data_IF_752142530960
#
_entry.id   IF_752142530960
#
_cell.length_a   1.000
_cell.length_b   1.000
_cell.length_c   1.000
_cell.angle_alpha   90.00
_cell.angle_beta   90.00
_cell.angle_gamma   90.00
#
_symmetry.space_group_name_H-M   'P 1'
#
loop_
_entity.id
_entity.type
_entity.pdbx_description
1 polymer ?
#
# COMPACT_ATOMS: atom_id res chain seq x y z
N UNK A 1 0.25 21.79 5.47
CA UNK A 1 1.62 22.23 4.81
C UNK A 1 1.61 21.93 3.48
N UNK A 2 0.84 22.19 2.21
CA UNK A 2 0.98 22.02 1.21
C UNK A 2 2.29 21.86 0.42
N UNK A 3 2.55 21.25 -0.20
CA UNK A 3 3.99 21.10 -1.22
C UNK A 3 3.35 22.21 -2.34
N UNK A 4 4.40 22.77 -3.04
CA UNK A 4 4.21 23.75 -3.77
C UNK A 4 3.61 23.38 -5.50
N UNK A 5 2.81 21.72 -5.37
CA UNK A 5 2.33 21.21 -6.86
C UNK A 5 3.65 21.00 -7.52
N UNK A 6 4.50 21.32 -7.00
CA UNK A 6 5.80 21.03 -7.89
C UNK A 6 5.74 19.69 -8.39
N UNK A 7 6.52 19.22 -9.64
CA UNK A 7 6.89 18.13 -10.71
C UNK A 7 7.48 17.09 -9.76
N UNK A 8 7.71 16.37 -9.90
CA UNK A 8 8.36 14.63 -9.22
C UNK A 8 9.69 15.30 -10.19
N UNK A 9 10.92 14.85 -9.51
CA UNK A 9 12.57 15.53 -9.55
C UNK A 9 12.94 14.10 -9.54
N UNK A 10 14.01 13.69 -10.89
CA UNK A 10 14.93 12.79 -10.66
C UNK A 10 16.15 13.36 -11.28
N UNK A 11 16.98 13.32 -10.16
CA UNK A 11 18.33 13.85 -9.99
C UNK A 11 19.51 12.81 -10.90
N UNK A 12 19.63 12.50 -11.90
CA UNK A 12 20.60 11.08 -12.56
C UNK A 12 22.17 11.86 -12.19
N UNK A 13 22.12 12.99 -11.99
CA UNK A 13 23.85 13.60 -12.12
C UNK A 13 23.81 13.52 -10.05
N UNK A 14 24.45 12.89 -9.36
CA UNK A 14 24.63 13.02 -8.06
C UNK A 14 25.99 13.29 -7.64
N UNK A 15 26.52 14.23 -7.12
CA UNK A 15 28.15 14.04 -6.90
C UNK A 15 28.27 12.95 -5.65
N UNK A 16 29.67 11.98 -6.37
CA UNK A 16 30.27 11.69 -5.39
C UNK A 16 29.01 9.84 -5.67
N UNK A 17 28.29 10.17 -6.24
CA UNK A 17 27.58 8.66 -6.12
C UNK A 17 27.22 8.22 -8.12
N UNK A 18 27.29 6.75 -7.98
CA UNK A 18 26.65 6.44 -9.75
C UNK A 18 24.93 6.57 -9.58
N UNK A 19 24.61 6.33 -8.52
CA UNK A 19 22.68 5.84 -7.92
C UNK A 19 21.70 7.41 -8.45
N UNK A 20 20.99 7.18 -8.96
CA UNK A 20 20.22 8.51 -9.48
C UNK A 20 19.17 8.47 -8.15
N UNK A 21 18.83 9.71 -7.75
CA UNK A 21 18.18 10.23 -6.57
C UNK A 21 16.53 10.25 -6.67
N UNK A 22 15.24 9.94 -6.84
CA UNK A 22 14.11 10.15 -7.40
C UNK A 22 13.61 11.30 -5.75
N UNK A 23 12.93 12.00 -6.11
CA UNK A 23 12.26 12.91 -5.25
C UNK A 23 10.93 13.52 -5.65
N UNK A 24 10.00 13.91 -4.46
CA UNK A 24 8.88 14.33 -5.08
C UNK A 24 8.02 13.56 -5.58
N UNK A 25 7.67 12.11 -5.86
CA UNK A 25 7.64 11.74 -6.65
C UNK A 25 5.72 11.50 -6.15
N UNK A 26 5.26 11.58 -4.52
CA UNK A 26 4.03 11.75 -4.45
C UNK A 26 4.00 12.80 -3.76
N UNK A 27 4.55 14.28 -4.56
CA UNK A 27 4.28 15.11 -3.80
C UNK A 27 2.85 16.20 -3.97
N UNK A 28 2.47 15.21 -5.20
CA UNK A 28 0.73 15.74 -4.71
C UNK A 28 -0.49 14.74 -4.91
N UNK A 29 -2.00 14.92 -4.71
CA UNK A 29 -2.65 14.49 -4.63
C UNK A 29 -3.01 13.61 -5.73
N UNK A 30 -3.00 14.01 -7.27
CA UNK A 30 -2.85 13.70 -8.33
C UNK A 30 -1.96 12.23 -8.17
N UNK A 31 -0.60 12.49 -7.86
CA UNK A 31 0.34 11.47 -8.14
C UNK A 31 -0.04 10.20 -6.80
N UNK A 32 -0.53 10.96 -5.88
CA UNK A 32 -1.12 9.85 -4.81
C UNK A 32 -2.61 8.96 -5.46
N UNK A 33 -3.13 9.42 -5.87
CA UNK A 33 -4.01 8.59 -6.66
C UNK A 33 -3.88 7.69 -7.53
N UNK A 34 -2.66 8.44 -8.24
CA UNK A 34 -2.39 7.66 -9.38
C UNK A 34 -1.74 6.41 -8.45
N UNK A 35 -0.53 6.16 -7.43
CA UNK A 35 -0.20 5.62 -6.54
C UNK A 35 -1.30 4.54 -5.98
N UNK A 36 -1.73 5.03 -5.48
CA UNK A 36 -3.02 4.04 -4.56
C UNK A 36 -4.06 3.90 -5.45
N UNK A 37 -4.07 4.07 -6.61
CA UNK A 37 -5.60 3.91 -7.49
C UNK A 37 -6.71 3.92 -6.93
N UNK A 38 -6.99 5.15 -6.04
CA UNK A 38 -7.92 5.47 -5.79
C UNK A 38 -8.23 7.25 -5.86
N UNK A 39 -9.19 7.51 -6.02
CA UNK A 39 -9.85 8.74 -5.75
C UNK A 39 -10.43 9.46 -4.30
N UNK A 40 -10.41 8.16 -3.70
CA UNK A 40 -11.12 8.53 -1.86
C UNK A 40 -10.61 7.91 -0.81
N UNK A 41 -9.15 8.34 0.02
CA UNK A 41 -8.51 7.85 0.96
C UNK A 41 -9.17 7.59 2.25
N UNK A 42 -10.08 7.95 2.00
CA UNK A 42 -11.25 7.27 3.42
C UNK A 42 -11.46 5.82 3.10
N UNK A 43 -11.42 5.25 1.93
CA UNK A 43 -11.85 3.55 1.85
C UNK A 43 -10.74 3.14 2.44
N UNK A 44 -9.31 3.53 2.09
CA UNK A 44 -7.71 3.28 2.69
C UNK A 44 -8.01 3.12 4.45
N UNK A 45 -8.65 3.90 4.85
CA UNK A 45 -8.67 4.02 6.34
C UNK A 45 -9.92 3.29 6.57
N UNK A 46 -10.98 3.40 6.10
CA UNK A 46 -11.86 2.44 6.49
C UNK A 46 -11.30 0.95 6.44
N UNK A 47 -10.68 0.69 5.47
CA UNK A 47 -10.14 -1.11 5.25
C UNK A 47 -8.89 -1.17 6.45
N UNK A 48 -8.43 -0.64 7.32
CA UNK A 48 -7.59 -1.03 7.85
C UNK A 48 -8.11 -0.93 9.27
N UNK A 49 -9.21 -0.14 9.19
CA UNK A 49 -10.30 -0.04 10.79
C UNK A 49 -10.54 -1.54 10.73
N UNK A 50 -11.03 -2.08 9.87
CA UNK A 50 -12.11 -3.18 9.74
C UNK A 50 -11.29 -4.32 9.98
N UNK A 51 -10.05 -4.13 9.64
CA UNK A 51 -8.88 -5.52 9.92
C UNK A 51 -8.53 -5.48 11.35
N UNK A 52 -8.52 -4.27 11.85
CA UNK A 52 -8.22 -4.18 13.40
C UNK A 52 -8.74 -4.41 14.01
N UNK A 53 -10.85 -4.91 13.52
CA UNK A 53 -11.58 -5.28 14.59
C UNK A 53 -11.84 -6.58 14.17
N UNK A 54 -11.27 -6.91 13.65
CA UNK A 54 -11.21 -8.50 13.40
C UNK A 54 -10.68 -9.64 14.30
N UNK A 55 -12.00 -9.82 15.33
CA UNK A 55 -11.96 -11.02 16.23
C UNK A 55 -11.34 -12.31 16.17
N UNK A 56 -10.70 -12.81 16.21
CA UNK A 56 -9.70 -14.49 16.88
C UNK A 56 -10.97 -15.25 16.69
N UNK A 57 -11.83 -16.09 15.88
CA UNK A 57 -13.23 -16.71 16.37
C UNK A 57 -12.68 -18.10 17.08
N UNK A 58 -13.51 -18.11 18.33
CA UNK A 58 -13.72 -18.95 19.23
C UNK A 58 -14.58 -20.18 18.85
N UNK A 59 -14.38 -21.63 18.22
CA UNK A 59 -14.54 -22.54 18.20
C UNK A 59 -15.55 -23.16 16.73
N UNK A 60 -15.76 -24.54 16.55
CA UNK A 60 -15.44 -24.91 15.29
C UNK A 60 -16.38 -24.99 14.23
N UNK A 61 -17.52 -24.52 15.07
CA UNK A 61 -18.61 -24.31 14.33
C UNK A 61 -18.49 -22.99 13.63
N UNK A 62 -18.14 -21.76 13.94
CA UNK A 62 -17.54 -20.35 13.67
C UNK A 62 -16.38 -20.70 12.58
N UNK A 63 -15.76 -21.31 12.67
CA UNK A 63 -14.35 -21.07 11.90
C UNK A 63 -14.60 -21.82 10.22
N UNK A 64 -15.68 -22.73 10.30
CA UNK A 64 -16.48 -23.03 8.96
C UNK A 64 -17.41 -20.98 7.85
N UNK A 65 -18.12 -21.01 9.10
CA UNK A 65 -19.02 -19.72 8.32
C UNK A 65 -17.82 -18.66 7.54
N UNK A 66 -16.37 -18.53 8.85
CA UNK A 66 -15.36 -17.61 8.35
C UNK A 66 -14.79 -17.84 7.21
N UNK A 67 -15.11 -19.23 6.85
CA UNK A 67 -13.91 -19.68 5.48
C UNK A 67 -13.80 -18.49 4.31
N UNK A 68 -14.75 -17.68 3.80
CA UNK A 68 -14.52 -17.12 2.66
C UNK A 68 -14.04 -15.58 3.30
N UNK A 69 -13.96 -15.24 4.14
CA UNK A 69 -13.31 -14.30 4.65
C UNK A 69 -11.94 -13.84 4.88
N UNK A 70 -11.89 -15.40 5.25
CA UNK A 70 -10.53 -15.83 5.69
C UNK A 70 -10.08 -16.20 3.81
N UNK A 71 -10.03 -16.59 3.30
CA UNK A 71 -9.92 -16.59 1.60
C UNK A 71 -9.39 -15.16 0.78
N UNK A 72 -10.72 -13.88 1.82
CA UNK A 72 -10.16 -12.88 1.03
C UNK A 72 -8.61 -12.09 1.90
N UNK A 73 -8.72 -12.48 2.81
CA UNK A 73 -7.99 -12.03 3.84
C UNK A 73 -6.20 -12.74 3.50
N UNK A 74 -6.35 -14.28 3.07
CA UNK A 74 -5.26 -14.82 2.11
C UNK A 74 -4.75 -14.20 1.16
N UNK A 75 -5.50 -13.28 0.44
CA UNK A 75 -5.14 -12.60 -0.90
C UNK A 75 -4.45 -11.25 -0.52
N UNK A 76 -4.30 -11.05 0.89
CA UNK A 76 -3.68 -9.94 1.16
C UNK A 76 -2.49 -10.24 2.16
N UNK A 77 -2.09 -11.36 2.44
CA UNK A 77 -0.75 -11.71 2.54
C UNK A 77 0.30 -11.68 1.25
N UNK A 78 1.97 -11.45 1.76
CA UNK A 78 2.44 -11.25 0.46
C UNK A 78 2.74 -12.58 -0.51
N UNK A 79 3.24 -12.94 -1.52
CA UNK A 79 3.31 -13.94 -2.06
C UNK A 79 4.95 -13.86 -1.80
N UNK A 80 5.55 -15.04 -1.63
CA UNK A 80 6.75 -15.63 -1.04
C UNK A 80 7.71 -15.47 -2.86
N UNK A 81 8.25 -14.88 -3.07
CA UNK A 81 8.92 -15.03 -4.45
C UNK A 81 10.64 -14.94 -3.79
N UNK A 82 11.45 -16.25 -4.60
CA UNK A 82 12.32 -16.67 -4.21
C UNK A 82 13.76 -15.48 -5.03
N UNK A 83 13.12 -15.04 -5.97
CA UNK A 83 14.10 -14.20 -6.61
C UNK A 83 13.16 -13.07 -8.02
N UNK A 84 13.79 -11.95 -8.18
CA UNK A 84 13.30 -11.41 -9.01
C UNK A 84 14.50 -9.80 -8.45
N UNK A 85 14.46 -9.28 -9.93
CA UNK A 85 15.10 -7.69 -9.33
C UNK A 85 14.46 -6.99 -8.25
N UNK A 86 15.60 -6.31 -7.64
CA UNK A 86 14.59 -5.31 -6.43
C UNK A 86 14.20 -4.07 -6.89
#
# INVERSE_FOLDING_TARGET
VSYAKGPAVLFENVMGYDIPVLGNAFGSIKRLEIGLETTDFSEIGQRIADMTKMEIPSGIFNKIRKLPELSKMSESFPKLEKSGPV
#
